data_IF_183013257959
#
_entry.id   IF_183013257959
#
_cell.length_a   1.000
_cell.length_b   1.000
_cell.length_c   1.000
_cell.angle_alpha   90.00
_cell.angle_beta   90.00
_cell.angle_gamma   90.00
#
_symmetry.space_group_name_H-M   'P 1'
#
loop_
_entity.id
_entity.type
_entity.pdbx_description
1 polymer ?
#
# COMPACT_ATOMS: atom_id res chain seq x y z
N UNK A 1 11.79 23.23 5.64
CA UNK A 1 12.00 21.83 6.35
C UNK A 1 10.77 20.87 7.13
N UNK A 2 10.68 21.81 8.21
CA UNK A 2 8.95 20.88 9.17
C UNK A 2 7.95 21.24 8.39
N UNK A 3 7.75 22.07 7.62
CA UNK A 3 6.21 22.10 6.43
C UNK A 3 6.46 21.09 5.66
N UNK A 4 7.17 20.57 5.03
CA UNK A 4 7.51 19.00 4.39
C UNK A 4 7.61 18.13 4.45
N UNK A 5 8.01 17.90 6.29
CA UNK A 5 7.78 16.60 6.57
C UNK A 5 6.51 16.09 7.17
N UNK A 6 5.38 17.04 7.41
CA UNK A 6 4.40 16.52 7.64
C UNK A 6 3.07 16.32 6.46
N UNK A 7 4.01 17.08 5.39
CA UNK A 7 3.01 17.84 4.20
C UNK A 7 3.22 16.19 3.24
N UNK A 8 4.15 15.34 3.41
CA UNK A 8 4.55 14.24 2.65
C UNK A 8 4.23 12.77 3.96
N UNK A 9 3.74 13.24 5.38
CA UNK A 9 3.57 12.32 5.92
C UNK A 9 4.82 11.32 6.72
N UNK A 10 5.82 12.12 6.56
CA UNK A 10 7.13 11.74 7.04
C UNK A 10 6.93 12.20 8.88
N UNK A 11 5.66 11.80 9.38
CA UNK A 11 4.77 12.36 10.15
C UNK A 11 5.46 11.08 11.78
N UNK A 12 5.75 10.90 12.88
CA UNK A 12 6.46 9.87 13.80
C UNK A 12 4.43 9.26 13.89
N UNK A 13 4.69 8.06 14.02
CA UNK A 13 3.66 7.13 14.57
C UNK A 13 4.33 5.88 15.51
N UNK A 14 4.22 5.45 16.63
CA UNK A 14 4.56 4.55 17.15
C UNK A 14 4.54 2.97 15.95
N UNK A 15 5.18 2.47 16.07
CA UNK A 15 5.12 0.85 15.24
C UNK A 15 4.35 -0.04 15.71
N UNK A 16 3.84 0.12 17.16
CA UNK A 16 2.81 -0.77 17.87
C UNK A 16 1.07 -0.39 17.30
N UNK A 17 0.56 -0.99 16.58
CA UNK A 17 -0.74 -0.62 15.82
C UNK A 17 -1.40 -0.22 17.24
N UNK A 18 -1.33 -0.93 18.30
CA UNK A 18 -2.39 -0.91 19.63
C UNK A 18 -2.20 0.04 19.78
N UNK A 19 -1.38 0.66 20.18
CA UNK A 19 -1.10 2.21 20.43
C UNK A 19 -1.14 3.49 19.49
N UNK A 20 -1.64 3.33 18.28
CA UNK A 20 -2.51 4.42 17.65
C UNK A 20 -4.03 3.61 17.36
N UNK A 21 -4.76 4.54 18.43
CA UNK A 21 -6.21 4.33 18.76
C UNK A 21 -7.14 5.07 17.78
N UNK A 22 -7.79 4.96 16.88
CA UNK A 22 -8.86 5.84 16.21
C UNK A 22 -9.20 6.54 16.92
N UNK A 23 -9.80 7.86 16.42
CA UNK A 23 -10.48 9.30 16.87
C UNK A 23 -11.85 8.82 16.59
N UNK A 24 -12.23 8.27 15.88
CA UNK A 24 -13.49 7.23 15.86
C UNK A 24 -13.55 5.78 15.14
N UNK A 25 -13.73 5.76 16.61
CA UNK A 25 -13.91 3.46 16.37
C UNK A 25 -15.30 3.37 15.67
N UNK A 26 -16.45 4.14 14.71
CA UNK A 26 -17.23 3.76 14.10
C UNK A 26 -17.17 4.26 12.68
N UNK A 27 -16.42 3.82 12.05
CA UNK A 27 -16.10 4.82 10.43
C UNK A 27 -17.32 4.50 9.76
N UNK A 28 -18.05 5.76 9.44
CA UNK A 28 -18.89 5.72 8.19
C UNK A 28 -18.80 4.97 7.07
N UNK A 29 -19.78 4.81 6.19
CA UNK A 29 -19.93 3.79 5.06
C UNK A 29 -18.51 5.22 3.90
N UNK A 30 -18.04 4.77 3.31
CA UNK A 30 -17.18 5.90 2.30
C UNK A 30 -17.27 5.58 0.71
N UNK A 31 -18.21 6.44 0.00
CA UNK A 31 -18.51 6.13 -1.24
C UNK A 31 -17.36 5.94 -2.44
N UNK A 32 -17.34 4.49 -3.53
CA UNK A 32 -15.90 4.95 -4.08
C UNK A 32 -15.89 6.10 -4.68
N UNK A 33 -16.72 6.97 -5.42
CA UNK A 33 -16.46 8.34 -5.84
C UNK A 33 -16.29 9.15 -5.01
N UNK A 34 -15.39 9.47 -3.71
CA UNK A 34 -15.18 9.76 -2.60
C UNK A 34 -13.82 9.23 -2.60
N UNK A 35 -13.48 7.92 -3.37
CA UNK A 35 -12.21 7.72 -2.83
C UNK A 35 -10.99 7.63 -4.52
N UNK A 36 -11.46 8.54 -5.05
CA UNK A 36 -10.80 8.29 -6.65
C UNK A 36 -9.15 8.75 -6.55
N UNK A 37 -8.59 8.41 -7.33
CA UNK A 37 -7.45 8.71 -7.45
C UNK A 37 -6.66 10.45 -7.47
N UNK A 38 -5.84 10.91 -6.86
CA UNK A 38 -5.45 11.88 -7.21
C UNK A 38 -5.09 11.83 -9.19
N UNK A 39 -5.02 13.45 -9.78
CA UNK A 39 -5.13 13.08 -11.33
C UNK A 39 -3.93 14.10 -11.53
N UNK A 40 -2.93 14.55 -11.00
CA UNK A 40 -1.81 15.33 -10.75
C UNK A 40 -0.62 14.44 -11.91
N UNK A 41 -0.16 15.20 -11.99
CA UNK A 41 0.93 14.99 -13.56
C UNK A 41 1.62 13.78 -12.52
N UNK A 42 2.50 13.79 -11.15
CA UNK A 42 2.73 12.51 -10.56
C UNK A 42 2.55 11.45 -10.65
N UNK A 43 0.74 11.20 -10.06
CA UNK A 43 0.20 10.67 -10.10
C UNK A 43 -0.38 9.52 -11.10
N UNK A 44 -0.80 10.65 -12.35
CA UNK A 44 -0.80 9.91 -13.59
C UNK A 44 -0.05 8.98 -14.17
N UNK A 45 1.07 9.61 -13.85
CA UNK A 45 2.53 8.93 -14.50
C UNK A 45 2.68 8.09 -13.71
N UNK A 46 2.63 7.67 -12.59
CA UNK A 46 2.77 6.51 -11.63
C UNK A 46 1.76 5.64 -12.08
N UNK A 47 0.41 6.07 -11.87
CA UNK A 47 -0.43 4.74 -12.27
C UNK A 47 -0.31 4.26 -13.82
N UNK A 48 -0.22 5.29 -14.82
CA UNK A 48 0.60 4.30 -16.02
C UNK A 48 1.49 3.44 -15.87
N UNK A 49 2.23 3.65 -15.16
CA UNK A 49 3.72 2.82 -15.03
C UNK A 49 3.70 1.63 -14.28
N UNK A 50 2.67 1.69 -13.05
CA UNK A 50 2.31 0.57 -12.70
C UNK A 50 1.40 -0.19 -13.34
N UNK A 51 0.41 0.63 -14.35
CA UNK A 51 -0.73 -0.51 -14.78
C UNK A 51 -0.11 -1.09 -16.26
N UNK A 52 1.39 -0.67 -16.82
CA UNK A 52 1.91 -1.21 -17.55
C UNK A 52 3.04 -2.55 -16.96
N UNK A 53 2.96 -2.47 -15.75
CA UNK A 53 4.29 -3.45 -15.45
C UNK A 53 3.83 -4.27 -14.57
N UNK A 54 2.37 -4.01 -13.56
CA UNK A 54 1.70 -4.97 -12.77
C UNK A 54 1.39 -6.46 -13.13
N UNK A 55 1.17 -6.86 -12.77
CA UNK A 55 0.19 -8.35 -13.00
C UNK A 55 -1.23 -7.28 -12.65
N UNK A 56 -2.63 -7.51 -13.51
CA UNK A 56 -3.58 -7.19 -13.31
C UNK A 56 -4.24 -7.17 -11.94
N UNK A 57 -4.50 -8.38 -11.27
CA UNK A 57 -4.77 -8.31 -9.70
C UNK A 57 -4.09 -7.59 -9.05
N UNK A 58 -2.64 -7.93 -8.91
CA UNK A 58 -1.86 -6.77 -8.03
C UNK A 58 -1.87 -5.25 -8.64
N UNK A 59 -2.26 -4.83 -9.72
CA UNK A 59 -2.57 -3.68 -10.09
C UNK A 59 -3.83 -3.18 -9.08
N UNK A 60 -5.08 -4.04 -8.87
CA UNK A 60 -6.48 -3.97 -8.64
C UNK A 60 -6.00 -4.00 -7.73
N UNK A 61 -5.00 -4.93 -6.67
CA UNK A 61 -4.93 -5.09 -5.00
C UNK A 61 -4.20 -3.66 -4.68
N UNK A 62 -3.09 -2.67 -5.07
CA UNK A 62 -2.80 -1.52 -5.22
C UNK A 62 -4.07 -0.62 -5.08
N UNK A 63 -4.68 -0.08 -5.99
CA UNK A 63 -6.28 0.44 -6.06
C UNK A 63 -6.92 0.19 -4.66
N UNK A 64 -7.13 -1.12 -3.93
CA UNK A 64 -7.63 -1.32 -2.98
C UNK A 64 -6.90 -1.07 -1.80
N UNK A 65 -5.81 -0.83 -1.70
CA UNK A 65 -5.28 -0.66 -0.63
C UNK A 65 -4.85 0.98 -0.47
N UNK A 66 -5.28 1.66 -1.51
CA UNK A 66 -5.37 3.45 -1.70
C UNK A 66 -6.30 3.68 -0.76
N UNK A 67 -8.01 3.15 -1.71
CA UNK A 67 -8.92 3.28 -1.22
C UNK A 67 -9.19 3.00 0.37
N UNK A 68 -8.60 2.17 0.91
CA UNK A 68 -8.66 1.28 2.21
C UNK A 68 -8.23 2.41 3.07
N UNK A 69 -6.80 2.64 2.78
CA UNK A 69 -5.62 4.15 3.48
C UNK A 69 -6.65 5.22 3.63
N UNK A 70 -7.17 6.00 2.45
CA UNK A 70 -7.88 7.02 2.42
C UNK A 70 -9.54 6.71 3.57
N UNK A 71 -10.44 5.93 3.31
CA UNK A 71 -11.10 5.21 4.09
C UNK A 71 -10.63 5.48 5.52
N UNK A 72 -9.69 4.64 5.44
CA UNK A 72 -9.34 4.78 7.51
C UNK A 72 -8.81 6.01 7.32
N UNK A 73 -7.79 6.81 6.75
CA UNK A 73 -7.66 8.16 7.72
C UNK A 73 -8.83 9.18 7.78
N UNK A 74 -9.51 9.21 6.56
CA UNK A 74 -10.58 9.92 6.84
C UNK A 74 -11.62 9.97 7.85
N UNK A 75 -11.84 8.77 8.19
CA UNK A 75 -13.02 8.54 8.85
C UNK A 75 -12.73 8.12 10.39
N UNK A 76 -11.73 7.59 10.94
CA UNK A 76 -11.01 7.02 11.73
C UNK A 76 -9.79 7.62 12.78
N UNK A 77 -9.21 8.51 11.24
CA UNK A 77 -7.85 9.52 12.29
C UNK A 77 -8.07 10.68 11.33
N UNK A 78 -9.24 11.63 11.07
CA UNK A 78 -8.88 12.94 10.94
C UNK A 78 -7.85 13.65 10.99
N UNK A 79 -7.31 13.41 12.04
CA UNK A 79 -6.19 14.61 12.50
C UNK A 79 -4.89 14.02 11.55
N UNK A 80 -4.99 13.19 10.60
CA UNK A 80 -3.78 12.84 10.23
C UNK A 80 -4.07 13.77 8.64
N UNK A 81 -4.83 14.47 8.28
CA UNK A 81 -5.01 15.58 7.34
C UNK A 81 -4.94 14.89 5.69
N UNK A 82 -5.27 13.60 5.32
CA UNK A 82 -5.76 13.21 4.20
C UNK A 82 -6.46 13.07 3.68
N UNK A 83 -6.50 14.74 2.88
CA UNK A 83 -7.51 14.99 2.20
C UNK A 83 -7.20 15.16 0.23
N UNK A 84 -8.40 14.46 -0.34
CA UNK A 84 -8.61 14.59 -1.23
C UNK A 84 -7.93 15.69 -2.10
N UNK A 85 -6.96 15.30 -3.28
CA UNK A 85 -5.82 16.27 -4.31
C UNK A 85 -4.64 16.68 -3.22
N UNK A 86 -4.38 16.71 -1.66
CA UNK A 86 -3.62 17.00 -1.25
C UNK A 86 -1.94 16.76 -1.44
N UNK A 87 -1.34 17.06 -1.19
CA UNK A 87 0.21 16.45 -1.06
C UNK A 87 0.46 14.98 -0.71
N UNK A 88 -0.53 15.23 0.67
CA UNK A 88 -0.58 13.55 0.99
C UNK A 88 -1.24 12.92 0.91
N UNK A 89 -2.37 12.84 -0.39
CA UNK A 89 -3.11 12.18 -1.01
C UNK A 89 -2.25 11.52 -2.62
N UNK A 90 -1.32 12.75 -3.30
CA UNK A 90 -0.75 12.16 -4.01
C UNK A 90 0.46 11.15 -3.31
N UNK A 91 0.92 11.46 -2.59
CA UNK A 91 2.04 10.84 -1.67
C UNK A 91 1.58 9.70 -1.46
N UNK A 92 0.38 9.38 -0.86
CA UNK A 92 -0.23 7.68 -0.49
C UNK A 92 -0.74 7.15 -1.18
N UNK A 93 -1.14 7.64 -2.84
CA UNK A 93 -1.35 7.17 -3.96
C UNK A 93 -0.08 6.53 -4.36
N UNK A 94 0.86 7.28 -4.65
CA UNK A 94 2.24 6.71 -4.91
C UNK A 94 2.52 5.75 -4.74
N UNK A 95 2.26 5.53 -3.33
CA UNK A 95 2.73 4.74 -2.04
C UNK A 95 1.82 3.05 -2.56
N UNK A 96 0.67 3.61 -2.44
CA UNK A 96 -0.13 2.28 -2.45
C UNK A 96 0.06 1.57 -3.84
N UNK A 97 0.24 2.03 -5.04
CA UNK A 97 0.70 1.55 -6.52
C UNK A 97 1.81 1.10 -6.41
N UNK A 98 2.71 1.73 -5.70
CA UNK A 98 4.10 0.80 -6.20
C UNK A 98 4.96 -0.19 -5.01
N UNK A 99 3.96 -0.38 -3.74
CA UNK A 99 4.75 -1.19 -2.66
C UNK A 99 4.94 -2.28 -3.21
N UNK A 100 4.23 -3.33 -4.10
CA UNK A 100 3.96 -3.91 -4.93
C UNK A 100 4.94 -3.83 -6.29
N UNK A 101 5.88 -3.26 -6.20
CA UNK A 101 6.27 -3.07 -7.67
C UNK A 101 7.56 -3.98 -7.89
N UNK A 102 8.17 -4.33 -6.79
CA UNK A 102 9.01 -5.77 -6.68
C UNK A 102 8.68 -7.10 -7.34
N UNK A 103 7.25 -7.14 -6.97
CA UNK A 103 6.57 -8.67 -6.84
C UNK A 103 6.36 -9.34 -8.51
N UNK A 104 6.73 -8.26 -9.68
CA UNK A 104 6.42 -8.41 -10.93
C UNK A 104 7.15 -10.16 -11.31
N UNK A 105 6.71 -10.43 -11.98
CA UNK A 105 7.69 -12.03 -12.70
C UNK A 105 9.31 -11.14 -13.23
N UNK A 106 8.96 -10.19 -13.56
CA UNK A 106 10.23 -9.92 -14.37
C UNK A 106 11.10 -9.64 -12.69
N UNK A 107 10.77 -8.63 -11.76
CA UNK A 107 11.66 -8.58 -10.74
C UNK A 107 11.97 -9.50 -9.89
N UNK A 108 10.72 -10.26 -9.65
CA UNK A 108 11.41 -11.13 -8.62
C UNK A 108 12.19 -11.82 -8.67
N UNK A 109 12.92 -12.30 -9.90
CA UNK A 109 13.71 -13.49 -10.43
C UNK A 109 15.13 -12.54 -10.64
N UNK A 110 14.83 -11.48 -11.05
CA UNK A 110 16.17 -10.40 -11.35
C UNK A 110 16.96 -9.81 -10.45
N UNK A 111 16.64 -9.71 -9.29
CA UNK A 111 17.52 -9.72 -8.11
C UNK A 111 17.50 -10.32 -7.07
N UNK A 112 18.64 -10.52 -6.07
CA UNK A 112 18.89 -10.88 -5.24
C UNK A 112 18.17 -9.98 -3.67
N UNK A 113 17.54 -9.15 -3.73
CA UNK A 113 17.14 -8.30 -2.88
C UNK A 113 15.73 -9.06 -2.61
N UNK A 114 15.30 -8.71 -1.27
CA UNK A 114 13.93 -9.12 -1.03
C UNK A 114 13.22 -8.00 -1.69
N UNK A 115 12.02 -8.13 -2.31
CA UNK A 115 11.12 -7.45 -3.30
C UNK A 115 10.87 -6.10 -2.91
N UNK A 116 10.02 -6.36 -1.50
CA UNK A 116 10.50 -4.30 -0.62
C UNK A 116 11.58 -3.75 -0.58
N UNK A 117 12.65 -4.38 -0.83
CA UNK A 117 13.97 -3.55 -0.78
C UNK A 117 13.97 -2.72 -2.33
N UNK A 118 14.21 -4.22 -2.92
CA UNK A 118 14.36 -3.41 -4.68
C UNK A 118 13.48 -2.59 -4.70
N UNK A 119 11.72 -3.17 -4.95
CA UNK A 119 10.79 -2.00 -4.72
C UNK A 119 11.05 -0.36 -4.26
N UNK A 120 11.34 -0.76 -3.03
CA UNK A 120 11.98 0.93 -2.77
C UNK A 120 13.21 1.75 -3.37
N UNK A 121 14.04 1.35 -3.79
CA UNK A 121 15.68 1.27 -4.68
C UNK A 121 14.63 2.00 -5.55
N UNK A 122 14.02 1.49 -6.31
CA UNK A 122 13.50 1.44 -7.59
C UNK A 122 12.27 2.79 -7.62
N UNK A 123 11.63 2.92 -6.62
CA UNK A 123 10.85 3.85 -6.53
C UNK A 123 11.53 5.39 -6.29
N UNK A 124 12.44 5.10 -5.70
CA UNK A 124 13.69 6.59 -5.63
C UNK A 124 13.83 6.86 -6.93
N UNK A 125 14.07 5.51 -7.66
CA UNK A 125 14.58 6.58 -9.47
C UNK A 125 13.58 6.84 -10.11
N UNK A 126 12.44 6.15 -10.07
CA UNK A 126 11.35 6.23 -10.76
C UNK A 126 10.31 7.27 -10.79
N UNK A 127 10.83 8.01 -8.96
CA UNK A 127 9.76 9.33 -9.21
C UNK A 127 10.76 10.42 -9.01
N UNK A 128 11.51 10.47 -9.12
CA UNK A 128 12.81 11.83 -9.51
C UNK A 128 13.64 11.57 -10.83
N UNK A 129 13.33 10.75 -11.66
CA UNK A 129 13.63 10.34 -13.15
C UNK A 129 12.40 9.94 -14.00
N UNK A 130 12.33 10.88 -15.15
CA UNK A 130 11.06 10.34 -15.95
C UNK A 130 11.45 9.32 -17.23
N UNK A 131 12.95 9.84 -16.79
CA UNK A 131 13.39 8.47 -17.55
C UNK A 131 12.99 7.11 -17.30
N UNK A 132 13.01 6.71 -16.25
CA UNK A 132 12.88 5.55 -15.69
C UNK A 132 11.51 4.79 -15.84
N UNK A 133 10.32 6.10 -16.22
CA UNK A 133 9.11 5.48 -16.65
C UNK A 133 8.68 5.51 -18.56
N UNK A 134 9.93 5.75 -18.66
CA UNK A 134 10.08 5.83 -20.47
C UNK A 134 9.59 7.40 -20.80
N UNK A 135 9.48 8.64 -20.14
CA UNK A 135 9.09 9.63 -19.96
C UNK A 135 7.75 10.14 -18.95
N UNK A 136 7.20 11.76 -19.59
CA UNK A 136 6.07 12.26 -19.06
C UNK A 136 6.34 12.89 -18.20
N UNK A 137 5.34 13.81 -17.58
CA UNK A 137 5.37 14.45 -16.07
C UNK A 137 5.04 14.69 -15.03
N UNK A 138 5.60 15.30 -14.23
CA UNK A 138 5.81 15.40 -12.75
C UNK A 138 6.81 14.82 -12.17
N UNK A 139 7.40 15.21 -11.38
CA UNK A 139 8.50 14.71 -10.63
C UNK A 139 8.56 14.87 -9.02
N UNK A 140 8.50 14.11 -8.13
CA UNK A 140 8.37 14.28 -6.90
C UNK A 140 9.64 15.06 -6.31
N UNK A 141 9.06 15.54 -5.45
CA UNK A 141 10.00 16.68 -4.99
C UNK A 141 11.01 15.52 -3.51
N UNK A 142 12.37 15.78 -3.64
CA UNK A 142 13.16 14.93 -2.38
C UNK A 142 12.67 14.09 -1.18
N UNK A 143 11.94 14.97 -0.53
CA UNK A 143 11.40 14.85 1.00
C UNK A 143 10.27 13.58 0.42
N UNK A 144 8.94 14.02 -0.80
CA UNK A 144 8.23 13.13 -1.01
C UNK A 144 8.77 11.64 -1.71
N UNK A 145 9.85 11.43 -2.38
CA UNK A 145 9.90 10.30 -2.96
C UNK A 145 11.00 9.39 -1.90
N UNK A 146 11.24 9.99 -0.85
CA UNK A 146 12.03 9.31 0.58
C UNK A 146 11.05 8.94 1.33
N UNK A 147 9.58 9.35 1.14
CA UNK A 147 8.72 8.98 2.12
C UNK A 147 7.87 8.11 1.62
N UNK A 148 8.10 7.77 0.53
CA UNK A 148 7.32 6.91 -0.47
C UNK A 148 8.22 5.38 -0.13
N UNK A 149 9.64 5.86 -0.73
CA UNK A 149 10.69 4.55 -0.30
C UNK A 149 10.35 4.13 0.71
N UNK A 150 10.93 4.72 1.86
CA UNK A 150 10.52 4.55 3.56
C UNK A 150 9.73 3.66 3.82
N UNK A 151 8.43 4.32 3.47
CA UNK A 151 6.91 3.50 3.47
C UNK A 151 6.43 1.99 2.73
N UNK A 152 7.52 1.64 1.55
CA UNK A 152 7.48 0.73 0.76
C UNK A 152 8.69 -0.24 1.23
N UNK A 153 9.36 0.28 1.41
CA UNK A 153 10.73 -0.32 2.44
C UNK A 153 10.29 -1.86 3.59
N UNK A 154 9.42 -0.66 4.57
CA UNK A 154 8.77 -1.08 5.42
C UNK A 154 7.35 -1.54 5.91
N UNK A 155 7.10 -1.95 3.97
CA UNK A 155 5.31 -2.20 4.12
C UNK A 155 4.93 -3.82 4.58
N UNK A 156 6.02 -4.60 5.13
CA UNK A 156 5.82 -5.64 5.71
C UNK A 156 6.56 -5.70 7.06
N UNK A 157 6.98 -4.67 7.34
CA UNK A 157 8.01 -4.39 9.13
C UNK A 157 6.54 -4.36 9.85
N UNK A 158 5.96 -4.80 9.99
CA UNK A 158 4.69 -4.81 11.11
C UNK A 158 5.70 -5.10 12.33
N UNK A 159 5.41 -4.48 13.55
CA UNK A 159 6.52 -5.23 14.78
C UNK A 159 6.06 -4.05 16.14
N UNK A 160 5.78 -4.50 17.52
CA UNK A 160 5.78 -3.92 18.27
C UNK A 160 6.37 -2.77 19.13
N UNK A 161 7.49 -2.12 18.22
CA UNK A 161 8.47 -1.39 19.33
C UNK A 161 9.41 -0.50 17.89
N UNK A 162 9.24 0.56 18.54
CA UNK A 162 10.25 1.81 17.65
C UNK A 162 9.08 2.92 17.00
N UNK A 163 9.35 3.16 16.29
CA UNK A 163 8.42 4.35 15.51
C UNK A 163 8.38 4.46 13.86
N UNK A 164 7.51 4.20 13.34
CA UNK A 164 7.13 4.77 11.67
C UNK A 164 6.59 5.93 11.43
N UNK A 165 6.89 6.00 10.09
CA UNK A 165 6.23 7.45 9.23
C UNK A 165 4.62 6.84 9.06
N UNK A 166 4.10 7.93 9.19
CA UNK A 166 2.29 8.07 8.79
C UNK A 166 1.91 7.18 7.30
N UNK A 167 2.89 7.16 6.16
CA UNK A 167 2.86 6.23 5.17
C UNK A 167 3.35 5.43 5.55
N UNK A 168 3.97 4.35 5.98
CA UNK A 168 4.03 2.91 6.65
C UNK A 168 3.01 2.76 7.57
N UNK A 169 2.41 3.46 8.67
CA UNK A 169 1.18 2.90 9.04
C UNK A 169 0.09 2.74 8.06
N UNK A 170 -0.31 4.00 7.21
CA UNK A 170 -1.17 3.95 6.11
C UNK A 170 -0.87 2.43 5.18
N UNK A 171 0.03 2.13 4.78
CA UNK A 171 0.41 0.86 4.03
C UNK A 171 0.15 -0.27 4.60
N UNK A 172 0.48 -0.25 5.81
CA UNK A 172 0.35 -1.26 6.73
C UNK A 172 -1.38 -1.96 6.41
N UNK A 173 -2.26 -0.78 7.20
CA UNK A 173 -3.81 -1.25 7.31
C UNK A 173 -3.87 -1.37 5.78
N UNK A 174 -4.00 -0.52 5.38
CA UNK A 174 -4.41 -1.20 3.44
C UNK A 174 -4.63 -2.58 3.40
N UNK A 175 -2.63 -2.96 3.49
CA UNK A 175 -2.36 -4.13 2.67
C UNK A 175 -2.91 -5.35 3.78
N UNK A 176 -2.49 -5.35 4.88
CA UNK A 176 -2.83 -5.82 5.90
C UNK A 176 -4.42 -6.78 5.76
N UNK A 177 -5.45 -5.64 5.75
CA UNK A 177 -7.19 -5.53 5.29
C UNK A 177 -7.36 -6.59 4.21
N UNK A 178 -6.55 -6.27 3.59
CA UNK A 178 -6.59 -6.99 2.22
C UNK A 178 -6.14 -8.26 1.63
N UNK A 179 -5.17 -8.53 2.13
CA UNK A 179 -4.23 -9.80 2.20
C UNK A 179 -4.61 -10.79 3.10
N UNK A 180 -5.10 -10.25 4.51
CA UNK A 180 -4.98 -11.56 5.72
C UNK A 180 -6.68 -11.00 6.42
N UNK A 181 -7.53 -9.92 5.99
CA UNK A 181 -8.52 -9.58 6.49
C UNK A 181 -8.71 -8.73 8.14
N UNK A 182 -7.23 -7.90 8.78
CA UNK A 182 -6.94 -7.48 10.04
C UNK A 182 -7.06 -5.85 9.49
N UNK A 183 -7.63 -5.82 10.70
CA UNK A 183 -8.04 -3.89 10.82
C UNK A 183 -9.61 -3.79 9.93
N UNK A 184 -10.33 -4.86 9.82
CA UNK A 184 -11.41 -4.65 9.39
C UNK A 184 -12.41 -3.52 9.93
N UNK A 185 -12.66 -3.94 11.27
CA UNK A 185 -13.01 -2.78 12.25
C UNK A 185 -12.62 -0.99 12.14
N UNK A 186 -11.83 -1.25 11.35
CA UNK A 186 -10.99 0.35 10.56
C UNK A 186 -12.26 1.13 9.28
N UNK A 187 -12.52 -0.15 8.77
CA UNK A 187 -13.12 0.16 7.02
C UNK A 187 -14.89 -0.19 7.75
N UNK A 188 -15.70 0.72 7.19
CA UNK A 188 -17.27 -0.14 7.13
C UNK A 188 -17.32 -0.86 5.64
N UNK A 189 -18.05 -1.67 5.97
CA UNK A 189 -17.94 -2.99 5.41
C UNK A 189 -18.71 -2.51 3.97
N UNK A 190 -19.40 -1.30 3.94
CA UNK A 190 -20.53 -0.57 2.25
C UNK A 190 -19.10 -0.29 1.85
N UNK A 191 -18.00 0.54 2.01
CA UNK A 191 -17.07 0.91 1.77
C UNK A 191 -15.60 -0.05 1.07
N UNK A 192 -15.87 -1.13 1.98
CA UNK A 192 -15.61 -2.72 1.38
C UNK A 192 -15.66 -3.23 0.41
N UNK A 193 -17.44 -3.56 0.25
CA UNK A 193 -18.11 -4.00 -1.15
C UNK A 193 -18.14 -2.90 -1.93
N UNK A 194 -17.70 -1.60 -1.63
CA UNK A 194 -17.63 -0.39 -3.17
C UNK A 194 -16.60 -0.57 -3.88
N UNK A 195 -15.46 -0.90 -2.89
CA UNK A 195 -14.55 -0.92 -3.32
C UNK A 195 -13.80 -2.28 -4.24
N UNK A 196 -14.30 -3.19 -3.64
CA UNK A 196 -14.31 -4.34 -4.39
C UNK A 196 -14.83 -4.59 -5.26
N UNK A 197 -15.77 -3.93 -5.64
CA UNK A 197 -16.49 -4.40 -6.93
C UNK A 197 -16.24 -3.37 -7.96
N UNK A 198 -15.55 -1.64 -7.39
CA UNK A 198 -14.92 -1.16 -8.54
C UNK A 198 -13.39 -1.98 -8.96
N UNK A 199 -12.91 -2.75 -7.87
CA UNK A 199 -11.23 -3.41 -8.30
C UNK A 199 -11.51 -4.52 -7.96
N UNK A 200 -12.32 -5.17 -8.78
CA UNK A 200 -12.21 -6.84 -8.31
C UNK A 200 -11.02 -7.46 -7.86
N UNK A 201 -11.22 -8.56 -6.74
CA UNK A 201 -10.04 -9.50 -6.20
C UNK A 201 -9.91 -10.19 -7.09
N UNK A 202 -10.32 -11.17 -7.51
CA UNK A 202 -10.40 -12.37 -8.95
C UNK A 202 -8.96 -13.45 -8.14
N UNK A 203 -9.37 -14.20 -6.85
CA UNK A 203 -8.59 -14.70 -6.01
C UNK A 203 -7.22 -14.14 -5.96
N UNK A 204 -7.77 -13.19 -5.56
CA UNK A 204 -6.17 -12.23 -4.53
C UNK A 204 -5.65 -13.28 -3.93
N UNK A 205 -6.04 -13.50 -3.06
CA UNK A 205 -5.11 -14.32 -1.90
C UNK A 205 -4.47 -15.69 -2.42
N UNK A 206 -5.02 -16.32 -3.82
CA UNK A 206 -4.41 -17.04 -4.36
C UNK A 206 -3.26 -16.54 -4.89
N UNK A 207 -3.29 -15.67 -5.50
CA UNK A 207 -2.16 -14.91 -6.34
C UNK A 207 -0.76 -14.47 -5.57
N UNK A 208 -1.74 -13.42 -4.29
CA UNK A 208 -0.58 -13.03 -3.44
C UNK A 208 0.24 -14.01 -2.42
N UNK A 209 -0.63 -15.45 -2.08
CA UNK A 209 0.16 -16.28 -1.36
C UNK A 209 0.97 -16.82 -2.77
N UNK A 210 1.20 -17.61 -3.61
CA UNK A 210 2.00 -17.38 -4.64
C UNK A 210 3.06 -16.53 -5.29
N UNK A 211 2.94 -15.69 -4.67
CA UNK A 211 3.98 -14.41 -4.92
C UNK A 211 4.64 -14.72 -3.43
N UNK A 212 3.94 -14.87 -2.26
CA UNK A 212 4.69 -15.12 -1.05
C UNK A 212 5.75 -15.93 -1.17
N UNK A 213 5.10 -17.44 -1.32
CA UNK A 213 6.09 -18.59 -1.61
C UNK A 213 7.14 -18.68 -3.21
N UNK A 214 6.89 -17.70 -3.78
CA UNK A 214 7.79 -17.64 -4.84
C UNK A 214 9.13 -16.82 -4.18
N UNK A 215 8.58 -16.03 -3.68
CA UNK A 215 9.42 -15.12 -3.24
C UNK A 215 10.46 -15.70 -2.03
N UNK A 216 10.29 -16.65 -0.99
CA UNK A 216 10.34 -17.55 -0.02
C UNK A 216 11.54 -18.30 -0.60
N UNK A 217 10.89 -19.27 -2.13
CA UNK A 217 11.63 -20.39 -2.62
C UNK A 217 12.79 -19.24 -3.63
N UNK A 218 12.91 -18.05 -4.27
CA UNK A 218 13.81 -17.65 -5.28
C UNK A 218 15.04 -17.15 -4.26
N UNK A 219 14.43 -16.43 -2.76
CA UNK A 219 15.16 -15.65 -1.96
C UNK A 219 15.11 -16.11 -0.27
N UNK A 220 15.35 -17.53 0.00
CA UNK A 220 15.21 -17.86 1.60
C UNK A 220 15.53 -17.29 2.67
N UNK A 221 16.01 -15.99 2.60
CA UNK A 221 16.86 -14.43 3.58
C UNK A 221 15.84 -13.60 3.07
N UNK A 222 15.02 -13.66 2.40
CA UNK A 222 13.92 -12.00 1.88
C UNK A 222 13.45 -11.69 3.35
N UNK A 223 12.75 -10.84 3.74
CA UNK A 223 12.14 -10.19 4.55
C UNK A 223 11.06 -10.91 4.77
N UNK A 224 10.13 -11.00 3.81
CA UNK A 224 8.80 -11.56 3.79
C UNK A 224 8.96 -13.42 5.45
N UNK A 225 10.51 -13.61 4.61
CA UNK A 225 10.84 -15.13 5.20
C UNK A 225 9.81 -14.91 6.51
N UNK A 226 10.19 -14.15 7.46
CA UNK A 226 10.34 -13.58 9.01
C UNK A 226 8.85 -13.54 9.13
N UNK A 227 8.01 -13.62 8.10
CA UNK A 227 6.48 -13.90 8.98
C UNK A 227 5.88 -15.02 8.63
N UNK A 228 6.06 -15.91 9.94
CA UNK A 228 5.74 -17.01 10.19
C UNK A 228 3.78 -17.42 9.65
N UNK A 229 3.45 -18.34 9.06
CA UNK A 229 2.22 -18.44 9.38
C UNK A 229 1.24 -17.48 8.33
N UNK A 230 2.63 -16.89 7.20
CA UNK A 230 1.53 -15.83 6.65
C UNK A 230 1.01 -16.51 5.42
N UNK A 231 1.17 -17.24 4.93
CA UNK A 231 0.22 -18.47 3.91
C UNK A 231 -1.13 -18.71 3.99
N UNK A 232 -0.96 -18.86 5.26
CA UNK A 232 -2.10 -20.15 5.76
C UNK A 232 -3.26 -18.40 6.06
N UNK A 233 -2.61 -17.62 6.98
CA UNK A 233 -3.79 -16.68 7.10
C UNK A 233 -4.28 -15.45 5.92
N UNK A 234 -3.17 -15.50 4.89
CA UNK A 234 -3.84 -15.33 3.15
C UNK A 234 -5.22 -16.12 2.75
N UNK A 235 -4.69 -17.29 2.67
CA UNK A 235 -5.30 -18.66 2.23
C UNK A 235 -6.92 -18.52 3.08
N UNK A 236 -6.74 -18.30 4.48
CA UNK A 236 -7.92 -18.12 5.20
C UNK A 236 -8.59 -16.99 5.10
N UNK A 237 -8.13 -15.70 4.47
CA UNK A 237 -8.93 -14.93 4.09
C UNK A 237 -10.18 -14.86 2.91
N UNK A 238 -9.26 -15.49 2.53
CA UNK A 238 -9.68 -15.72 0.77
C UNK A 238 -11.33 -16.61 1.23
N UNK A 239 -10.50 -17.92 2.12
CA UNK A 239 -11.94 -19.16 1.81
C UNK A 239 -13.09 -18.54 2.96
N UNK A 240 -12.82 -17.74 3.98
CA UNK A 240 -13.50 -17.74 5.26
C UNK A 240 -13.34 -16.13 6.20
N UNK A 241 -12.49 -15.68 5.61
CA UNK A 241 -12.08 -14.19 6.18
C UNK A 241 -13.12 -13.21 5.88
N UNK A 242 -12.72 -12.07 5.95
CA UNK A 242 -13.38 -10.67 5.49
C UNK A 242 -13.52 -10.09 4.16
N UNK A 243 -12.43 -11.01 3.09
CA UNK A 243 -12.50 -11.17 2.36
C UNK A 243 -13.03 -12.41 1.45
N UNK A 244 -13.44 -13.17 2.04
CA UNK A 244 -13.96 -14.37 1.20
C UNK A 244 -15.36 -14.75 0.18
N UNK A 245 -16.15 -13.29 0.37
CA UNK A 245 -17.17 -13.20 -0.43
C UNK A 245 -17.05 -12.44 -1.42
N UNK A 246 -15.31 -12.02 -1.85
CA UNK A 246 -15.10 -11.07 -3.14
C UNK A 246 -14.03 -11.78 -3.62
N UNK A 247 -13.28 -12.59 -2.49
CA UNK A 247 -12.39 -13.58 -3.37
C UNK A 247 -12.22 -13.92 -5.04
#
# INVERSE_FOLDING_TARGET
>A
MADNISKYGLTVRPADQEKDKPENSSPKSVPISALKPPTTPLANRINSYCKSKLPADTYRHSLRVYSYGCAIARECYPSFGLAAGSALDETWFCTAMLHDIGTTPEHISSTRLSYEFWAGYHALDLLQDVKVSGGGEGVAEKDQAESIAEAIIRHQDVQPKGSITLLTRLIHWGTLLDNIGAGAELVDRETIEGVCKEYPRKSWCGCFKGTVEEEKKLKPYAMVSRIEGFEEEIEKNGKTGVMSQWD
#
